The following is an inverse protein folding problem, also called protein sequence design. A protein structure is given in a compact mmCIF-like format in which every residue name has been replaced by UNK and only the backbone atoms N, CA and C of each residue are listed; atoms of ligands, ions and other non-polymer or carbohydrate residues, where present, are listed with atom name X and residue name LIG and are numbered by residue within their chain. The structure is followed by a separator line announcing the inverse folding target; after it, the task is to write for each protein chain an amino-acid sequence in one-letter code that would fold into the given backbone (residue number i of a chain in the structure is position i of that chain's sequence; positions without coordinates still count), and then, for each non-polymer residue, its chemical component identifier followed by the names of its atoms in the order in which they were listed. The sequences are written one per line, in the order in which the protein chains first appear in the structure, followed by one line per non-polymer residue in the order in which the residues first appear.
data_IF_742030242519
#
_entry.id   IF_742030242519
#
_cell.length_a   1.000
_cell.length_b   1.000
_cell.length_c   1.000
_cell.angle_alpha   90.00
_cell.angle_beta   90.00
_cell.angle_gamma   90.00
#
_symmetry.space_group_name_H-M   'P 1'
#
loop_
_entity.id
_entity.type
_entity.pdbx_description
1 polymer ?
#
# COMPACT_ATOMS: atom_id res chain seq x y z
N UNK A 1 -11.33 11.57 -16.07
CA UNK A 1 -10.24 10.15 -16.80
C UNK A 1 -9.05 10.49 -15.52
N UNK A 2 -8.33 9.25 -14.94
CA UNK A 2 -7.45 9.18 -14.30
C UNK A 2 -6.58 9.56 -14.64
N UNK A 3 -5.34 10.49 -14.40
CA UNK A 3 -3.91 10.31 -14.65
C UNK A 3 -3.16 9.61 -14.43
N UNK A 4 -3.73 8.35 -14.00
CA UNK A 4 -2.74 7.05 -13.29
C UNK A 4 -3.58 5.81 -14.10
N UNK A 5 -2.59 5.45 -14.46
CA UNK A 5 -3.31 4.18 -15.07
C UNK A 5 -2.94 2.50 -14.44
N UNK A 6 -3.51 1.66 -14.63
CA UNK A 6 -2.90 0.31 -13.98
C UNK A 6 -1.67 0.02 -14.99
N UNK A 7 -1.19 -0.84 -14.42
CA UNK A 7 -0.08 -1.51 -15.07
C UNK A 7 -0.45 -2.03 -16.12
N UNK A 8 0.04 -2.24 -17.17
CA UNK A 8 -0.42 -3.26 -18.54
C UNK A 8 0.77 -3.85 -18.69
N UNK A 9 2.28 -3.00 -18.65
CA UNK A 9 3.32 -4.35 -18.75
C UNK A 9 3.98 -5.42 -17.79
N UNK A 10 3.83 -6.40 -18.38
CA UNK A 10 3.87 -6.97 -17.53
C UNK A 10 5.23 -7.60 -16.42
N UNK A 11 6.72 -6.95 -17.48
CA UNK A 11 7.92 -7.26 -16.83
C UNK A 11 7.63 -5.97 -15.49
N UNK A 12 7.82 -4.83 -16.00
CA UNK A 12 7.26 -3.69 -14.86
C UNK A 12 6.26 -4.44 -13.30
N UNK A 13 5.13 -4.78 -14.20
CA UNK A 13 4.37 -5.62 -12.77
C UNK A 13 5.13 -6.88 -12.19
N UNK A 14 5.63 -7.76 -12.57
CA UNK A 14 6.29 -8.88 -11.93
C UNK A 14 7.27 -8.54 -11.13
N UNK A 15 8.54 -7.62 -11.89
CA UNK A 15 9.71 -6.95 -10.68
C UNK A 15 8.71 -6.73 -9.79
N UNK A 16 7.69 -5.30 -9.49
CA UNK A 16 6.87 -4.47 -8.55
C UNK A 16 6.60 -6.17 -7.38
N UNK A 17 5.87 -6.81 -8.05
CA UNK A 17 5.19 -7.94 -7.56
C UNK A 17 6.06 -8.86 -6.43
N UNK A 18 7.33 -9.22 -7.05
CA UNK A 18 8.45 -10.21 -6.81
C UNK A 18 8.86 -9.17 -5.26
N UNK A 19 8.82 -7.94 -5.41
CA UNK A 19 9.03 -6.60 -4.34
C UNK A 19 8.48 -6.75 -3.33
N UNK A 20 6.79 -6.75 -3.40
CA UNK A 20 5.77 -6.42 -2.43
C UNK A 20 5.51 -7.43 -2.00
N UNK A 21 5.76 -9.13 -2.57
CA UNK A 21 5.61 -10.31 -1.90
C UNK A 21 6.91 -11.03 -0.88
N UNK A 22 8.26 -10.30 -1.29
CA UNK A 22 9.11 -10.15 -0.15
C UNK A 22 9.20 -9.46 1.09
N UNK A 23 8.19 -8.16 0.59
CA UNK A 23 7.44 -7.33 1.89
C UNK A 23 6.57 -7.56 2.66
N UNK A 24 5.65 -8.46 2.09
CA UNK A 24 4.99 -9.42 3.03
C UNK A 24 5.66 -10.69 3.86
N UNK A 25 6.77 -10.90 3.30
CA UNK A 25 7.74 -12.41 4.32
C UNK A 25 8.26 -11.97 5.04
N UNK A 26 8.59 -10.50 4.90
CA UNK A 26 9.55 -9.53 5.37
C UNK A 26 8.68 -9.35 6.64
N UNK A 27 7.39 -8.63 6.93
CA UNK A 27 6.79 -8.67 7.92
C UNK A 27 6.15 -9.75 9.14
N UNK A 28 6.23 -10.86 8.11
CA UNK A 28 6.11 -11.73 9.03
C UNK A 28 6.77 -13.03 9.99
N UNK A 29 8.45 -12.37 9.92
CA UNK A 29 9.13 -12.34 10.33
C UNK A 29 9.72 -10.99 11.19
N UNK A 30 9.25 -9.96 11.03
CA UNK A 30 9.68 -9.00 11.50
C UNK A 30 9.03 -9.03 13.12
N UNK A 31 9.24 -8.33 14.23
CA UNK A 31 8.68 -8.53 15.55
C UNK A 31 7.50 -7.33 16.06
N UNK A 32 6.61 -7.88 16.21
CA UNK A 32 5.44 -6.95 16.13
C UNK A 32 5.85 -5.43 16.71
N UNK A 33 7.09 -5.17 17.38
CA UNK A 33 7.45 -3.50 18.07
C UNK A 33 8.13 -2.87 17.64
N UNK A 34 8.23 -3.68 15.90
CA UNK A 34 9.22 -2.40 14.70
C UNK A 34 8.06 -2.30 13.90
N UNK A 35 7.20 -2.90 13.82
CA UNK A 35 5.58 -2.61 13.38
C UNK A 35 4.52 -1.39 13.72
N UNK A 36 4.80 -0.36 12.74
CA UNK A 36 3.26 0.54 12.81
C UNK A 36 2.07 -0.05 12.03
N UNK A 37 1.09 0.06 13.30
CA UNK A 37 0.19 -0.67 12.73
C UNK A 37 -1.33 0.01 12.30
N UNK A 38 -2.14 -0.21 11.73
CA UNK A 38 -3.34 1.19 10.91
C UNK A 38 -4.52 0.01 10.44
N UNK A 39 -5.62 1.18 10.14
CA UNK A 39 -6.19 0.27 9.97
C UNK A 39 -6.23 0.10 7.90
N UNK A 40 -6.64 -1.10 7.40
CA UNK A 40 -5.81 -1.32 6.29
C UNK A 40 -7.41 -0.67 5.10
N UNK A 41 -8.46 0.19 5.83
CA UNK A 41 -9.35 0.86 4.58
C UNK A 41 -8.82 2.02 4.78
N UNK A 42 -8.26 2.87 5.79
CA UNK A 42 -7.01 3.93 5.56
C UNK A 42 -6.24 4.66 4.42
N UNK A 43 -5.91 3.56 3.43
CA UNK A 43 -5.87 3.84 2.35
C UNK A 43 -6.21 4.51 1.15
N UNK A 44 -8.33 4.38 1.64
CA UNK A 44 -9.09 5.18 1.12
C UNK A 44 -9.41 6.94 1.45
N UNK A 45 -8.45 6.95 2.71
CA UNK A 45 -8.68 8.10 3.12
C UNK A 45 -7.81 9.08 2.61
N UNK A 46 -7.71 10.86 2.84
CA UNK A 46 -6.79 12.31 2.61
C UNK A 46 -5.59 11.60 3.00
N UNK A 47 -5.70 11.46 4.55
CA UNK A 47 -5.32 12.01 5.60
C UNK A 47 -3.82 10.77 5.19
N UNK A 48 -4.02 9.77 5.02
CA UNK A 48 -2.85 8.30 5.01
C UNK A 48 -2.40 8.91 3.87
N UNK A 49 -3.02 9.12 2.30
CA UNK A 49 -2.52 9.34 1.07
C UNK A 49 -1.77 10.36 1.55
N UNK A 50 -1.60 11.38 2.02
CA UNK A 50 -1.11 12.35 2.29
C UNK A 50 0.30 11.89 3.63
N UNK A 51 0.17 10.77 4.36
CA UNK A 51 1.45 10.51 4.81
C UNK A 51 2.36 9.44 4.01
N UNK A 52 1.46 8.33 2.83
CA UNK A 52 2.07 8.21 2.16
C UNK A 52 3.10 8.75 1.49
N UNK A 53 2.49 9.85 0.98
CA UNK A 53 3.40 10.87 -0.34
C UNK A 53 4.30 11.57 1.21
N UNK A 54 4.46 12.02 2.20
CA UNK A 54 5.32 12.62 2.73
C UNK A 54 6.23 11.46 3.32
N UNK A 55 5.77 10.29 3.44
CA UNK A 55 7.13 9.34 3.34
C UNK A 55 7.95 9.02 2.34
N UNK A 56 6.77 9.04 1.48
CA UNK A 56 7.78 8.86 -0.10
C UNK A 56 9.03 9.94 -0.85
N UNK A 57 8.56 11.51 -0.15
CA UNK A 57 9.40 12.15 -0.45
C UNK A 57 10.21 12.15 0.52
N UNK A 58 10.05 12.13 2.25
CA UNK A 58 11.02 12.54 2.81
C UNK A 58 12.08 11.34 2.86
N UNK A 59 11.84 10.13 2.05
CA UNK A 59 13.03 8.78 1.77
C UNK A 59 12.30 8.72 0.30
N UNK A 60 12.77 9.36 -0.50
CA UNK A 60 12.76 9.04 -2.03
C UNK A 60 13.02 10.24 -2.96
N UNK A 61 11.96 9.34 -4.19
CA UNK A 61 11.95 10.75 -5.18
C UNK A 61 10.05 10.92 -4.97
N UNK A 62 9.47 10.63 -3.84
CA UNK A 62 8.08 10.92 -3.80
C UNK A 62 7.18 10.13 -4.96
N UNK A 63 7.82 9.47 -5.80
CA UNK A 63 7.06 7.93 -6.13
C UNK A 63 7.10 6.61 -5.61
N UNK A 64 6.02 6.16 -5.38
CA UNK A 64 5.53 4.66 -4.85
C UNK A 64 4.47 4.11 -5.89
N UNK A 65 4.62 2.63 -5.78
CA UNK A 65 3.89 1.74 -6.30
C UNK A 65 2.72 1.38 -5.45
N UNK A 66 1.97 1.20 -5.66
CA UNK A 66 0.91 0.23 -5.05
C UNK A 66 0.52 -1.07 -5.62
N UNK A 67 0.66 -2.23 -5.10
CA UNK A 67 0.84 -3.42 -5.53
C UNK A 67 -0.17 -4.71 -4.69
N UNK A 68 -1.38 -5.02 -5.64
CA UNK A 68 -2.35 -6.38 -5.16
C UNK A 68 -1.64 -7.26 -5.15
N UNK A 69 -1.18 -7.78 -3.91
CA UNK A 69 -0.68 -9.70 -3.76
C UNK A 69 -1.98 -10.52 -3.60
N UNK A 70 -3.32 -9.90 -3.32
CA UNK A 70 -4.37 -11.18 -3.39
C UNK A 70 -6.17 -10.12 -3.34
N UNK A 71 -6.64 -10.73 -4.42
CA UNK A 71 -6.51 -11.82 -4.94
C UNK A 71 -6.09 -11.84 -6.18
N UNK A 72 -5.21 -13.14 -6.66
CA UNK A 72 -4.44 -13.37 -7.39
C UNK A 72 -3.91 -12.38 -8.43
N UNK A 73 -2.99 -11.36 -9.12
CA UNK A 73 -2.80 -10.73 -10.29
C UNK A 73 -2.95 -11.30 -11.31
N UNK A 74 -2.55 -12.65 -11.49
CA UNK A 74 -2.33 -12.80 -12.84
C UNK A 74 -3.06 -14.29 -12.96
N UNK A 75 -4.18 -14.55 -12.17
CA UNK A 75 -4.69 -16.22 -13.10
C UNK A 75 -6.32 -15.28 -13.07
N UNK A 76 -6.04 -14.40 -11.50
CA UNK A 76 -7.62 -13.99 -11.58
C UNK A 76 -7.55 -12.32 -12.56
N UNK A 77 -7.28 -11.36 -11.76
CA UNK A 77 -7.26 -9.99 -12.58
C UNK A 77 -6.57 -9.80 -13.78
N UNK A 78 -5.24 -10.09 -13.93
CA UNK A 78 -5.34 -10.14 -15.44
C UNK A 78 -5.85 -10.71 -16.61
N UNK A 79 -6.68 -12.16 -15.88
CA UNK A 79 -7.30 -13.21 -16.95
C UNK A 79 -8.51 -12.43 -17.32
N UNK A 80 -9.34 -11.87 -15.82
CA UNK A 80 -10.57 -10.83 -16.07
C UNK A 80 -10.15 -9.63 -17.21
N UNK A 81 -9.33 -9.05 -17.16
CA UNK A 81 -9.17 -7.66 -17.01
C UNK A 81 -7.85 -6.75 -18.56
N UNK A 82 -7.23 -7.79 -18.59
CA UNK A 82 -6.17 -7.74 -19.66
C UNK A 82 -5.06 -7.40 -18.89
N UNK A 83 -4.73 -6.64 -17.78
CA UNK A 83 -4.26 -5.69 -16.88
C UNK A 83 -3.70 -6.01 -15.45
N UNK A 84 -2.95 -5.67 -14.78
CA UNK A 84 -2.78 -5.81 -13.16
C UNK A 84 -2.82 -5.09 -12.77
N UNK A 85 -2.90 -5.57 -11.02
CA UNK A 85 -4.14 -4.70 -10.23
C UNK A 85 -2.33 -4.15 -9.35
N UNK A 86 -2.11 -3.40 -9.94
CA UNK A 86 -1.04 -2.05 -9.54
C UNK A 86 -1.02 -0.88 -10.47
N UNK A 87 -0.42 0.03 -9.50
CA UNK A 87 -0.38 1.26 -10.43
C UNK A 87 0.76 2.16 -9.59
N UNK A 88 1.40 3.02 -10.25
CA UNK A 88 2.79 3.94 -10.00
C UNK A 88 2.15 5.39 -9.63
N UNK A 89 2.24 5.80 -8.60
CA UNK A 89 2.02 7.29 -8.11
C UNK A 89 2.77 8.31 -8.69
N UNK A 90 3.63 8.91 -9.03
CA UNK A 90 4.45 10.15 -9.51
C UNK A 90 4.24 11.09 -8.95
N UNK A 91 5.39 12.13 -8.32
CA UNK A 91 5.00 13.09 -7.03
C UNK A 91 4.56 14.50 -8.07
N UNK A 92 4.53 14.24 -9.07
CA UNK A 92 3.36 15.38 -9.54
C UNK A 92 1.53 15.09 -9.55
N UNK A 93 1.28 13.48 -9.06
CA UNK A 93 -0.48 13.26 -9.25
C UNK A 93 -0.47 13.47 -7.78
N UNK A 94 -1.74 14.49 -8.07
CA UNK A 94 -2.83 14.37 -6.63
C UNK A 94 -3.25 13.66 -5.83
N UNK A 95 -3.88 13.81 -4.53
CA UNK A 95 -4.69 13.20 -3.84
C UNK A 95 -5.44 12.83 -4.58
N UNK A 96 -6.81 13.18 -5.49
CA UNK A 96 -7.67 12.98 -6.12
C UNK A 96 -7.52 11.92 -7.19
N UNK A 97 -6.06 11.56 -7.99
CA UNK A 97 -6.02 11.04 -9.24
C UNK A 97 -5.17 9.67 -8.11
N UNK A 98 -4.60 9.49 -7.26
CA UNK A 98 -4.59 8.26 -6.42
C UNK A 98 -6.22 7.77 -5.43
N UNK A 99 -6.99 8.59 -5.34
CA UNK A 99 -8.56 8.24 -4.97
C UNK A 99 -8.92 7.89 -6.91
N UNK A 100 -8.97 8.55 -7.92
CA UNK A 100 -9.39 8.24 -8.82
C UNK A 100 -8.74 6.96 -9.52
N UNK A 101 -8.00 6.39 -9.36
CA UNK A 101 -7.24 5.12 -9.43
C UNK A 101 -7.42 4.05 -8.69
N UNK A 102 -7.84 4.38 -7.28
CA UNK A 102 -8.28 3.29 -6.40
C UNK A 102 -9.36 2.81 -6.37
N UNK A 103 -10.24 3.84 -7.18
CA UNK A 103 -11.87 3.41 -7.18
C UNK A 103 -11.91 2.97 -8.75
N UNK A 104 -11.28 2.94 -9.80
CA UNK A 104 -11.32 2.84 -11.27
C UNK A 104 -11.83 1.65 -11.36
N UNK A 105 -12.66 1.37 -12.30
CA UNK A 105 -13.44 0.50 -12.81
C UNK A 105 -12.63 -0.54 -13.16
N UNK A 106 -11.59 -1.85 -13.28
CA UNK A 106 -11.06 -2.61 -13.80
C UNK A 106 -11.81 -2.75 -15.58
N UNK A 107 -12.77 -3.04 -15.50
CA UNK A 107 -13.25 -3.49 -17.11
C UNK A 107 -14.65 -4.19 -16.46
N UNK A 108 -16.22 -3.14 -16.62
CA UNK A 108 -17.45 -3.60 -16.39
C UNK A 108 -17.41 -4.56 -15.14
N UNK A 109 -16.36 -4.34 -14.04
CA UNK A 109 -16.76 -4.78 -12.99
C UNK A 109 -15.86 -3.60 -11.83
N UNK A 110 -17.13 -2.99 -11.58
CA UNK A 110 -16.67 -1.69 -10.24
C UNK A 110 -16.66 -2.46 -8.97
N UNK A 111 -16.95 -3.75 -8.70
CA UNK A 111 -16.63 -3.86 -7.01
C UNK A 111 -15.25 -4.71 -7.36
N UNK A 112 -14.61 -4.87 -8.82
CA UNK A 112 -12.95 -5.09 -8.66
C UNK A 112 -12.58 -4.18 -8.65
N UNK A 113 -12.63 -3.18 -8.40
CA UNK A 113 -11.75 -1.81 -8.23
C UNK A 113 -10.48 -1.93 -7.02
N UNK A 114 -9.32 -1.51 -6.93
CA UNK A 114 -8.06 -1.91 -5.79
C UNK A 114 -8.73 -1.45 -4.84
N UNK A 115 -9.87 -0.06 -4.33
CA UNK A 115 -10.31 0.32 -3.43
C UNK A 115 -11.05 -0.43 -2.73
N UNK A 116 -11.84 -1.45 -3.57
CA UNK A 116 -12.93 -2.09 -2.98
C UNK A 116 -12.71 -3.76 -2.87
N UNK A 117 -11.56 -4.24 -3.84
CA UNK A 117 -10.99 -5.69 -3.58
C UNK A 117 -10.08 -5.62 -3.73
N UNK A 118 -8.91 -5.22 -2.86
CA UNK A 118 -7.71 -6.02 -2.63
C UNK A 118 -7.91 -6.29 -1.36
N UNK A 119 -7.94 -7.83 -1.11
CA UNK A 119 -7.43 -8.43 0.14
C UNK A 119 -6.23 -8.40 0.75
N UNK A 120 -5.39 -8.34 0.12
CA UNK A 120 -3.81 -8.06 0.13
C UNK A 120 -2.60 -7.01 -0.47
N UNK A 121 -2.65 -6.09 -0.43
CA UNK A 121 -1.87 -4.87 -1.12
C UNK A 121 -0.16 -4.61 -0.38
N UNK A 122 0.22 -3.87 -1.21
CA UNK A 122 1.88 -3.14 -0.66
C UNK A 122 1.85 -2.12 -0.89
N UNK A 123 1.95 -0.95 -0.24
CA UNK A 123 2.41 0.29 -0.31
C UNK A 123 4.17 0.34 -0.36
N UNK A 124 4.81 0.20 -1.71
CA UNK A 124 6.33 0.46 -1.53
C UNK A 124 7.14 1.36 -2.45
N UNK A 125 8.14 2.14 -2.18
CA UNK A 125 8.48 3.40 -3.37
C UNK A 125 9.03 2.54 -4.29
N UNK A 126 9.23 3.50 -5.00
CA UNK A 126 9.93 2.70 -6.62
C UNK A 126 11.90 2.56 -6.29
N UNK A 127 12.16 3.33 -5.08
CA UNK A 127 13.36 2.94 -4.58
C UNK A 127 13.15 3.38 -3.23
N UNK A 128 13.72 2.73 -2.19
CA UNK A 128 14.09 2.49 -0.89
C UNK A 128 13.65 1.49 -0.34
N UNK A 129 13.61 1.52 1.00
CA UNK A 129 13.31 0.11 2.22
C UNK A 129 12.39 0.50 2.69
N UNK A 130 11.67 1.28 3.36
CA UNK A 130 10.07 1.20 3.95
C UNK A 130 8.95 0.82 2.94
N UNK A 131 8.09 0.19 3.34
CA UNK A 131 6.52 0.18 2.67
C UNK A 131 5.83 -0.03 3.59
N UNK A 132 4.60 -0.33 3.38
CA UNK A 132 3.20 -0.41 3.81
C UNK A 132 2.70 -1.95 3.72
N UNK A 133 2.47 -3.16 4.21
CA UNK A 133 1.58 -4.36 3.71
C UNK A 133 0.38 -4.12 4.57
N UNK A 134 -0.75 -4.39 3.75
CA UNK A 134 -2.35 -4.92 4.46
C UNK A 134 -2.77 -6.17 4.08
N UNK A 135 -3.62 -6.51 5.03
CA UNK A 135 -4.26 -7.99 4.32
C UNK A 135 -5.56 -7.53 5.56
N UNK A 136 -6.43 -7.48 4.81
CA UNK A 136 -7.84 -6.96 4.63
C UNK A 136 -8.58 -8.41 5.72
N UNK A 137 -7.85 -9.59 5.61
CA UNK A 137 -8.88 -10.45 6.17
C UNK A 137 -7.95 -10.47 7.46
N UNK A 138 -7.03 -10.12 7.96
CA UNK A 138 -6.26 -10.43 9.42
C UNK A 138 -6.74 -9.17 9.94
N UNK A 139 -7.27 -9.79 11.27
CA UNK A 139 -8.12 -8.86 12.62
C UNK A 139 -8.82 -7.88 12.03
N UNK A 140 -9.93 -8.31 11.44
CA UNK A 140 -10.82 -6.89 10.95
C UNK A 140 -10.77 -5.81 10.02
N UNK A 141 -8.91 -5.92 9.29
CA UNK A 141 -8.55 -5.42 8.29
C UNK A 141 -7.15 -4.80 8.46
N UNK A 142 -6.25 -4.87 9.01
CA UNK A 142 -5.05 -4.47 9.55
C UNK A 142 -4.30 -3.85 8.65
N UNK A 143 -3.68 -3.51 8.40
CA UNK A 143 -2.54 -3.36 7.93
C UNK A 143 -1.19 -2.50 9.02
N UNK A 144 0.37 -2.83 8.38
CA UNK A 144 1.33 -2.31 9.30
C UNK A 144 2.26 -1.78 8.00
N UNK A 145 2.92 -0.41 8.67
CA UNK A 145 4.39 0.06 8.25
C UNK A 145 5.72 -0.27 8.86
N UNK A 146 6.29 -0.59 7.74
CA UNK A 146 7.90 -0.86 8.47
C UNK A 146 8.70 0.01 7.30
N UNK A 147 10.38 -0.34 7.96
CA UNK A 147 10.96 0.36 7.30
C UNK A 147 12.17 1.18 8.28
N UNK A 148 13.24 2.09 7.53
CA UNK A 148 14.78 2.48 8.83
C UNK A 148 14.33 2.82 9.34
N UNK A 149 14.98 3.23 10.62
CA UNK A 149 14.71 4.13 11.93
C UNK A 149 13.91 5.81 11.77
N UNK A 150 14.30 6.25 10.66
CA UNK A 150 14.11 7.76 10.66
C UNK A 150 12.81 7.77 9.96
N UNK A 151 12.17 6.63 9.16
CA UNK A 151 10.88 6.79 8.57
C UNK A 151 9.99 6.43 9.56
N UNK A 152 10.42 5.42 10.60
CA UNK A 152 9.78 4.71 11.72
C UNK A 152 9.29 5.68 12.47
N UNK A 153 10.21 7.00 12.74
CA UNK A 153 10.23 8.25 13.48
C UNK A 153 9.17 9.36 13.05
N UNK A 154 9.51 9.00 12.13
CA UNK A 154 8.90 10.68 10.83
C UNK A 154 7.30 9.92 11.04
N UNK A 155 7.14 8.45 10.44
CA UNK A 155 5.67 8.63 10.29
C UNK A 155 4.84 8.83 11.56
N UNK A 156 5.59 8.14 12.48
CA UNK A 156 4.92 8.19 14.22
C UNK A 156 4.52 9.76 14.61
N UNK A 157 4.99 10.80 14.20
CA UNK A 157 5.15 12.11 14.31
C UNK A 157 3.76 13.05 13.19
N UNK A 158 4.30 12.13 12.19
CA UNK A 158 2.53 12.62 11.10
C UNK A 158 1.67 11.76 10.99
N UNK A 159 1.18 10.41 11.70
CA UNK A 159 0.31 9.60 11.93
C UNK A 159 -0.01 9.05 13.17
N UNK A 160 -1.17 9.19 13.20
CA UNK A 160 -1.51 8.31 14.42
C UNK A 160 -2.04 6.81 14.12
N UNK A 161 -0.50 6.00 14.74
CA UNK A 161 -0.66 5.02 14.36
C UNK A 161 -1.13 3.86 15.29
N UNK A 162 -2.01 3.08 15.60
CA UNK A 162 -2.30 2.29 16.68
C UNK A 162 -1.25 1.67 17.27
N UNK A 163 -1.37 2.23 18.93
CA UNK A 163 -0.61 1.26 19.98
C UNK A 163 -0.87 -0.13 19.81
N UNK A 164 0.91 -0.87 19.37
CA UNK A 164 0.50 -2.24 19.57
C UNK A 164 -0.17 -2.82 20.28
N UNK A 165 -1.03 -4.01 20.42
CA UNK A 165 -2.54 -4.89 20.73
C UNK A 165 -1.33 -5.28 22.27
N UNK A 166 -0.46 -5.73 21.95
CA UNK A 166 1.27 -6.03 23.27
C UNK A 166 1.92 -4.72 23.96
N UNK A 167 1.28 -3.83 23.54
CA UNK A 167 1.59 -2.76 24.80
C UNK A 167 0.93 -2.29 25.86
N UNK A 168 1.25 -2.41 27.10
CA UNK A 168 0.49 -2.04 28.45
C UNK A 168 0.00 -0.59 28.14
N UNK A 169 -1.13 0.04 28.39
CA UNK A 169 -1.76 1.26 28.02
C UNK A 169 -0.31 2.51 29.12
N UNK A 170 0.23 3.18 28.34
CA UNK A 170 1.18 4.10 29.00
C UNK A 170 0.36 5.01 29.93
N UNK A 171 0.83 4.42 31.20
CA UNK A 171 0.28 5.31 32.61
C UNK A 171 0.58 7.13 32.52
N UNK A 172 -0.52 7.61 32.33
CA UNK A 172 -0.01 8.96 32.52
C UNK A 172 0.34 9.38 34.13
#
# INVERSE_FOLDING_TARGET
MSNIDFIYDRETFTSLWQRARACAQKVAATPASELLHFDSSNIATQIFQGLIREIANFKGTGEFAVIVLNPDPFSYFHFHFGKYPGFIVKAHHSDDDFIDILMMDPGDSPADAIGFYSEQYVVLPISGEWFMYADRGWDGGTGVLTGPPDVMTFARESFAFYENPDQPPRST
#
